data_IF_844286727215
#
_entry.id   IF_844286727215
#
_cell.length_a   1.000
_cell.length_b   1.000
_cell.length_c   1.000
_cell.angle_alpha   90.00
_cell.angle_beta   90.00
_cell.angle_gamma   90.00
#
_symmetry.space_group_name_H-M   'P 1'
#
loop_
_entity.id
_entity.type
_entity.pdbx_description
1 polymer ?
#
# COMPACT_ATOMS: atom_id res chain seq x y z
N UNK A 1 -13.46 16.99 1.99
CA UNK A 1 -12.63 16.17 2.59
C UNK A 1 -11.20 16.70 2.63
N UNK A 2 -11.08 16.50 3.98
CA UNK A 2 -10.34 16.83 4.66
C UNK A 2 -8.52 16.20 4.67
N UNK A 3 -8.84 14.58 4.38
CA UNK A 3 -7.69 13.78 4.51
C UNK A 3 -6.32 14.45 3.95
N UNK A 4 -6.40 15.40 3.30
CA UNK A 4 -5.17 15.46 2.32
C UNK A 4 -4.39 16.86 3.20
N UNK A 5 -5.37 17.49 3.79
CA UNK A 5 -4.46 18.40 4.84
C UNK A 5 -4.04 17.65 6.68
N UNK A 6 -4.74 16.40 6.70
CA UNK A 6 -4.07 15.51 8.11
C UNK A 6 -3.26 14.44 8.40
N UNK A 7 -2.20 15.81 8.75
CA UNK A 7 -0.75 15.21 9.30
C UNK A 7 -0.73 13.77 10.23
N UNK A 8 -2.03 14.09 10.90
CA UNK A 8 -2.21 12.70 11.76
C UNK A 8 -2.82 11.41 11.05
N UNK A 9 -3.37 11.56 10.07
CA UNK A 9 -3.37 10.51 9.29
C UNK A 9 -2.27 10.11 8.39
N UNK A 10 -1.39 10.95 8.16
CA UNK A 10 -0.28 10.78 7.32
C UNK A 10 0.69 10.13 8.19
N UNK A 11 0.95 10.84 9.13
CA UNK A 11 1.95 9.97 10.19
C UNK A 11 1.47 8.82 10.94
N UNK A 12 0.38 8.10 10.88
CA UNK A 12 0.19 6.75 10.65
C UNK A 12 0.93 5.59 10.87
N UNK A 13 1.67 5.70 9.68
CA UNK A 13 2.51 4.03 9.17
C UNK A 13 3.77 4.83 9.80
N UNK A 14 4.24 3.46 10.06
CA UNK A 14 5.76 3.78 10.80
C UNK A 14 6.83 3.80 10.04
N UNK A 15 7.95 3.36 10.10
CA UNK A 15 9.46 3.46 9.68
C UNK A 15 9.17 2.00 9.41
N UNK A 16 9.92 0.83 8.33
CA UNK A 16 9.49 -0.16 7.62
C UNK A 16 8.09 -0.58 7.18
N UNK A 17 6.82 -0.07 7.29
CA UNK A 17 5.83 -0.75 7.17
C UNK A 17 5.52 -0.62 5.55
N UNK A 18 4.99 -1.56 4.95
CA UNK A 18 4.59 -1.68 3.83
C UNK A 18 3.23 -1.24 3.50
N UNK A 19 3.16 -0.47 2.16
CA UNK A 19 2.14 0.04 1.99
C UNK A 19 1.92 -0.27 0.10
N UNK A 20 0.63 -0.76 0.48
CA UNK A 20 -0.10 -0.73 -1.39
C UNK A 20 -1.02 0.42 -1.02
N UNK A 21 0.00 0.79 -2.43
CA UNK A 21 -1.28 1.89 -2.91
C UNK A 21 -2.14 1.51 -4.20
N UNK A 22 -3.50 2.27 -3.79
CA UNK A 22 -4.74 1.47 -4.87
C UNK A 22 -5.13 2.92 -5.82
N UNK A 23 -5.14 2.93 -7.03
CA UNK A 23 -5.55 3.28 -7.83
C UNK A 23 -6.51 3.02 -9.02
N UNK A 24 -8.08 3.68 -9.37
CA UNK A 24 -8.63 3.19 -10.58
C UNK A 24 -9.03 1.54 -10.60
N UNK A 25 -9.03 0.42 -8.97
CA UNK A 25 -8.77 -0.54 -9.17
C UNK A 25 -8.11 -1.23 -9.09
N UNK A 26 -6.80 -0.64 -9.30
CA UNK A 26 -5.69 -1.83 -9.10
C UNK A 26 -4.44 -1.00 -8.10
N UNK A 27 -3.64 -2.09 -7.76
CA UNK A 27 -2.82 -2.08 -7.15
C UNK A 27 -1.32 -1.20 -8.02
N UNK A 28 -0.99 0.13 -7.36
CA UNK A 28 -0.22 0.43 -8.44
C UNK A 28 1.27 0.77 -7.68
N UNK A 29 1.21 0.57 -6.36
CA UNK A 29 2.55 0.79 -5.78
C UNK A 29 2.41 -0.25 -4.77
N UNK A 30 4.01 -1.09 -4.69
CA UNK A 30 4.40 -1.45 -3.27
C UNK A 30 5.23 -0.70 -2.89
N UNK A 31 5.39 0.15 -1.76
CA UNK A 31 6.61 0.67 -0.89
C UNK A 31 6.57 0.50 0.63
N UNK A 32 8.01 1.00 0.68
CA UNK A 32 8.64 1.08 2.27
C UNK A 32 8.80 2.07 2.71
N UNK A 33 8.11 2.59 4.39
CA UNK A 33 8.30 3.77 4.60
C UNK A 33 9.93 3.76 5.20
N UNK A 34 10.25 5.32 4.79
CA UNK A 34 11.87 5.28 5.21
C UNK A 34 11.48 5.96 6.09
N UNK A 35 11.07 7.06 6.55
CA UNK A 35 10.79 8.24 7.40
C UNK A 35 10.40 7.45 8.70
N UNK A 36 10.43 8.51 10.54
CA UNK A 36 9.73 8.37 10.73
C UNK A 36 8.28 8.96 11.31
N UNK A 37 7.93 9.64 10.52
CA UNK A 37 6.89 10.87 10.29
C UNK A 37 6.56 11.60 9.28
N UNK A 38 5.55 12.47 8.96
CA UNK A 38 4.97 13.03 7.80
C UNK A 38 6.25 14.59 8.17
N UNK A 39 6.83 14.71 7.21
CA UNK A 39 7.22 15.98 6.38
C UNK A 39 6.58 16.63 5.69
N UNK A 40 6.34 18.18 6.12
CA UNK A 40 5.69 18.97 5.62
C UNK A 40 6.67 20.40 4.94
N UNK A 41 6.26 20.40 3.55
CA UNK A 41 6.83 21.76 2.60
C UNK A 41 6.54 23.14 3.13
N UNK A 42 7.09 23.80 3.13
CA UNK A 42 7.16 25.60 3.99
C UNK A 42 5.85 26.28 3.09
N UNK A 43 5.88 25.72 1.78
CA UNK A 43 5.07 26.48 0.92
C UNK A 43 3.47 25.94 0.70
N UNK A 44 2.46 27.03 0.25
CA UNK A 44 1.24 26.69 0.81
C UNK A 44 0.31 26.07 -0.80
N UNK A 45 1.18 25.06 -1.02
CA UNK A 45 0.62 24.07 -2.00
C UNK A 45 -0.60 23.00 -1.52
N UNK A 46 -1.35 22.46 -2.06
CA UNK A 46 -2.62 21.30 -2.14
C UNK A 46 -2.13 20.38 -1.37
N UNK A 47 -1.16 20.22 -1.87
CA UNK A 47 -0.23 18.95 -0.99
C UNK A 47 1.14 18.92 -0.78
N UNK A 48 1.12 19.69 0.48
CA UNK A 48 2.76 20.05 1.48
C UNK A 48 2.63 18.98 2.76
N UNK A 49 2.26 18.46 2.52
CA UNK A 49 2.50 17.06 3.64
C UNK A 49 2.96 15.82 2.61
N UNK A 50 3.82 15.14 3.22
CA UNK A 50 4.67 13.88 2.22
C UNK A 50 5.44 12.48 3.30
N UNK A 51 5.64 12.05 2.92
CA UNK A 51 6.60 11.07 3.40
C UNK A 51 7.12 10.40 2.45
N UNK A 52 9.07 10.45 3.10
CA UNK A 52 9.92 9.65 2.15
C UNK A 52 9.60 7.61 2.44
N UNK A 53 9.72 7.44 1.24
CA UNK A 53 9.71 6.02 0.84
C UNK A 53 10.32 5.71 -0.35
N UNK A 54 10.81 3.94 0.08
CA UNK A 54 11.54 3.27 -1.03
C UNK A 54 9.97 2.45 -1.46
N UNK A 55 10.48 2.78 -3.52
CA UNK A 55 9.47 1.87 -4.30
C UNK A 55 9.74 0.42 -4.58
N UNK A 56 9.54 -0.65 -4.03
CA UNK A 56 9.90 -1.94 -3.84
C UNK A 56 9.05 -2.34 -5.73
N UNK A 57 7.64 -2.08 -5.76
CA UNK A 57 7.44 -1.98 -7.24
C UNK A 57 6.21 -1.63 -7.59
N UNK A 58 6.30 -1.26 -8.56
CA UNK A 58 5.25 -0.06 -9.51
C UNK A 58 4.62 -0.75 -10.29
N UNK A 59 3.66 -0.66 -10.95
CA UNK A 59 2.65 -1.03 -12.15
C UNK A 59 3.26 -0.69 -13.24
N UNK A 60 2.79 -1.52 -14.75
CA UNK A 60 3.38 -0.81 -15.71
C UNK A 60 1.99 0.06 -16.19
N UNK A 61 2.11 1.26 -16.15
CA UNK A 61 1.12 2.34 -16.61
C UNK A 61 0.48 2.01 -17.91
N UNK A 62 1.57 1.55 -19.04
CA UNK A 62 1.41 1.62 -20.61
C UNK A 62 0.30 0.32 -20.59
N UNK A 63 0.74 -0.88 -19.87
CA UNK A 63 -0.14 -1.93 -20.03
C UNK A 63 -0.19 -2.75 -18.60
N UNK A 64 -1.47 -2.22 -17.69
CA UNK A 64 -1.67 -2.47 -16.64
C UNK A 64 -1.92 -4.22 -16.62
N UNK A 65 -0.92 -5.33 -15.94
CA UNK A 65 -1.54 -6.25 -15.46
C UNK A 65 -2.36 -6.41 -15.23
N UNK A 66 -3.16 -7.86 -15.81
CA UNK A 66 -4.53 -8.65 -14.77
C UNK A 66 -3.95 -8.82 -12.86
N UNK A 67 -3.02 -9.16 -12.84
CA UNK A 67 -2.91 -9.66 -11.68
C UNK A 67 -2.65 -8.64 -10.78
N UNK A 68 -2.60 -7.17 -11.55
CA UNK A 68 -2.20 -6.09 -10.43
C UNK A 68 -3.60 -5.64 -9.83
N UNK A 69 -4.55 -6.12 -10.64
CA UNK A 69 -6.42 -5.85 -10.35
C UNK A 69 -6.48 -6.10 -8.35
N UNK A 70 -6.91 -4.78 -7.77
CA UNK A 70 -7.15 -5.02 -6.45
C UNK A 70 -7.63 -6.25 -5.77
N UNK A 71 -8.85 -6.67 -6.66
CA UNK A 71 -9.73 -8.01 -6.50
C UNK A 71 -8.71 -9.12 -6.42
N UNK A 72 -7.85 -9.27 -7.53
CA UNK A 72 -6.20 -10.11 -8.00
C UNK A 72 -5.81 -10.16 -6.86
N UNK A 73 -5.06 -9.06 -6.26
CA UNK A 73 -4.19 -9.00 -5.56
C UNK A 73 -4.61 -9.14 -3.94
N UNK A 74 -5.88 -9.26 -3.62
CA UNK A 74 -6.23 -9.03 -1.99
C UNK A 74 -6.81 -10.43 -1.99
N UNK A 75 -7.48 -11.04 -3.17
CA UNK A 75 -7.88 -12.27 -2.83
C UNK A 75 -9.54 -12.38 -2.94
N UNK A 76 -9.93 -11.11 -2.99
CA UNK A 76 -11.21 -11.17 -2.97
C UNK A 76 -11.97 -9.67 -3.09
N UNK A 77 -12.97 -8.74 -3.39
CA UNK A 77 -13.57 -8.07 -4.13
C UNK A 77 -13.12 -7.14 -2.49
N UNK A 78 -12.53 -5.73 -3.35
CA UNK A 78 -12.12 -5.03 -2.38
C UNK A 78 -12.77 -3.58 -2.61
N UNK A 79 -13.63 -3.03 -1.76
CA UNK A 79 -14.63 -1.48 -1.48
C UNK A 79 -13.53 -0.43 0.06
N UNK A 80 -12.15 -0.64 -0.05
CA UNK A 80 -11.69 0.37 0.72
C UNK A 80 -11.52 1.74 -0.32
N UNK A 81 -11.99 3.19 0.30
CA UNK A 81 -12.21 3.76 -0.45
C UNK A 81 -11.22 5.21 0.87
N UNK A 82 -10.97 6.12 -0.11
CA UNK A 82 -10.65 7.37 0.22
C UNK A 82 -9.25 7.44 0.28
N UNK A 83 -8.72 8.42 0.94
CA UNK A 83 -6.65 8.98 1.37
C UNK A 83 -6.00 8.44 2.35
N UNK A 84 -7.20 7.91 3.48
CA UNK A 84 -7.00 7.88 4.73
C UNK A 84 -6.21 6.51 4.68
N UNK A 85 -5.00 6.21 5.78
CA UNK A 85 -4.65 5.19 6.10
C UNK A 85 -4.99 4.00 6.70
N UNK A 86 -5.21 3.17 6.31
CA UNK A 86 -5.61 1.55 6.55
C UNK A 86 -4.89 0.83 6.70
N UNK A 87 -5.27 0.11 8.28
CA UNK A 87 -4.18 -0.97 8.69
C UNK A 87 -5.13 -2.16 8.61
N UNK A 88 -4.42 -3.05 7.46
CA UNK A 88 -5.16 -4.06 6.83
C UNK A 88 -5.88 -5.70 7.82
N UNK A 89 -5.47 -5.58 9.05
CA UNK A 89 -5.34 -6.57 10.07
C UNK A 89 -6.45 -6.10 10.96
N UNK A 90 -6.40 -4.81 10.82
CA UNK A 90 -7.68 -4.14 11.66
C UNK A 90 -9.10 -4.13 10.71
N UNK A 91 -9.19 -4.12 9.30
CA UNK A 91 -9.79 -4.23 8.61
C UNK A 91 -11.09 -5.70 8.61
N UNK A 92 -12.27 -5.88 8.64
CA UNK A 92 -13.21 -6.77 9.32
C UNK A 92 -13.07 -8.04 7.57
N UNK A 93 -13.49 -7.37 6.94
CA UNK A 93 -13.34 -7.91 5.30
C UNK A 93 -12.06 -8.66 5.03
N UNK A 94 -10.61 -7.76 5.45
CA UNK A 94 -9.43 -8.75 5.78
C UNK A 94 -9.31 -9.59 6.18
N UNK A 95 -9.94 -9.55 7.79
CA UNK A 95 -9.69 -10.37 8.76
C UNK A 95 -10.53 -12.12 8.45
N UNK A 96 -12.19 -11.79 7.93
CA UNK A 96 -12.86 -12.71 7.35
C UNK A 96 -12.03 -13.74 5.91
N UNK A 97 -11.64 -12.69 5.36
CA UNK A 97 -10.90 -13.50 4.06
C UNK A 97 -9.57 -14.15 4.56
N UNK A 98 -8.85 -13.92 5.40
CA UNK A 98 -7.10 -13.93 5.61
C UNK A 98 -6.77 -14.93 6.68
N UNK A 99 -7.73 -14.62 7.72
CA UNK A 99 -7.42 -15.05 9.27
C UNK A 99 -7.41 -16.72 9.07
N UNK A 100 -7.88 -17.41 8.73
CA UNK A 100 -7.87 -19.21 8.47
C UNK A 100 -7.03 -19.41 7.52
N UNK A 101 -6.04 -18.19 6.70
CA UNK A 101 -5.77 -18.34 5.67
C UNK A 101 -3.75 -18.41 5.72
N UNK A 102 -4.04 -17.87 7.67
CA UNK A 102 -2.03 -17.89 8.09
C UNK A 102 -2.40 -16.20 7.80
N UNK A 103 -3.62 -15.18 7.37
CA UNK A 103 -3.27 -13.94 8.07
C UNK A 103 -2.56 -13.06 7.22
N UNK A 104 -1.80 -12.16 7.72
CA UNK A 104 -1.11 -11.15 6.89
C UNK A 104 0.27 -12.13 6.65
N UNK A 105 0.78 -12.59 6.63
CA UNK A 105 2.23 -13.64 6.13
C UNK A 105 1.41 -14.44 4.86
N UNK A 106 0.62 -15.10 4.86
CA UNK A 106 0.01 -15.57 3.76
C UNK A 106 -0.69 -14.40 2.87
N UNK A 107 -1.15 -13.10 2.96
CA UNK A 107 -1.46 -12.83 2.47
C UNK A 107 -0.64 -11.66 1.59
N UNK A 108 0.76 -11.68 2.47
CA UNK A 108 2.22 -11.09 1.82
C UNK A 108 2.94 -12.06 0.67
N UNK A 109 2.35 -13.16 0.90
CA UNK A 109 2.82 -14.28 0.10
C UNK A 109 1.90 -14.18 -1.31
N UNK A 110 0.64 -14.03 -1.13
CA UNK A 110 0.36 -13.37 -2.35
C UNK A 110 0.16 -12.50 -3.00
N UNK A 111 0.71 -11.29 -2.47
CA UNK A 111 1.59 -9.69 -2.87
C UNK A 111 2.60 -10.57 -3.47
N UNK A 112 3.66 -10.78 -3.31
CA UNK A 112 4.64 -11.53 -3.94
C UNK A 112 4.55 -12.10 -5.24
N UNK A 113 3.62 -12.83 -5.27
CA UNK A 113 3.08 -13.69 -5.92
C UNK A 113 2.22 -12.73 -7.23
N UNK A 114 1.19 -12.19 -6.91
CA UNK A 114 0.63 -11.10 -7.58
C UNK A 114 0.99 -10.15 -8.30
N UNK A 115 2.06 -9.66 -7.54
CA UNK A 115 3.16 -8.48 -8.64
C UNK A 115 4.37 -9.05 -8.86
N UNK A 116 4.76 -10.35 -8.79
CA UNK A 116 5.56 -10.81 -9.31
C UNK A 116 7.12 -10.55 -9.11
N UNK A 117 6.69 -9.96 -7.04
CA UNK A 117 8.13 -9.99 -6.40
C UNK A 117 8.93 -11.15 -6.76
N UNK A 118 10.06 -11.22 -7.52
CA UNK A 118 11.39 -12.23 -7.26
C UNK A 118 11.96 -11.82 -6.35
N UNK A 119 12.22 -12.91 -5.43
CA UNK A 119 13.07 -12.66 -4.37
C UNK A 119 14.21 -12.21 -5.03
N UNK A 120 14.82 -11.13 -4.46
CA UNK A 120 15.95 -10.37 -5.51
C UNK A 120 16.86 -11.06 -4.48
N UNK A 121 17.60 -12.38 -5.38
CA UNK A 121 18.70 -12.68 -4.86
C UNK A 121 19.74 -11.40 -4.78
N UNK A 122 20.04 -11.25 -3.31
CA UNK A 122 20.82 -10.46 -2.71
C UNK A 122 22.49 -10.82 -3.55
N UNK A 123 22.64 -10.00 -4.73
CA UNK A 123 23.65 -10.31 -5.25
C UNK A 123 24.74 -9.59 -4.84
N UNK A 124 25.83 -10.00 -3.75
CA UNK A 124 27.24 -10.00 -3.53
C UNK A 124 27.42 -8.66 -2.80
#
# INVERSE_FOLDING_TARGET
MAWKDNEGNASKPQREDLILLRQRGYVTHLIEVLDYKSEREKWQSYFNIYRIVEVLWIIDWTNPSDSAKADKVFGYPVKYQGGDVMFLDTMPTFGQHWQNQGGSMAFQERVRTMLDLSAKSDNG
#
